data_IF_071260971137
#
_entry.id   IF_071260971137
#
_cell.length_a   1.000
_cell.length_b   1.000
_cell.length_c   1.000
_cell.angle_alpha   90.00
_cell.angle_beta   90.00
_cell.angle_gamma   90.00
#
_symmetry.space_group_name_H-M   'P 1'
#
loop_
_entity.id
_entity.type
_entity.pdbx_description
1 polymer ?
2 polymer ?
3 polymer ?
4 polymer ?
5 non-polymer ?
#
loop_
_entity_poly.entity_id
_entity_poly.type
_entity_poly.pdbx_seq_one_letter_code
_entity_poly.pdbx_strand_id
3 'polydeoxyribonucleotide' '(DC)(DA)(DG)(DA)(DA)(DA)(DA)(DT)(DC)(DG)(DG)(DT)(DT)(DG)(DT)(DG)(DG)(DT)' ?
4 'polydeoxyribonucleotide' '(DG)(DA)(DC)(DC)(DA)(DC)(DA)(DA)(DC)(DC)(DG)(DA)(DT)(DT)(DT)(DT)(DC)(DT)' ?
#
# COMPACT_ATOMS: atom_id res chain seq x y z
N UNK A 16 17.41 9.27 -5.90
CA UNK A 16 17.93 8.06 -5.25
C UNK A 16 17.33 6.78 -5.83
N UNK A 17 18.10 5.70 -5.87
CA UNK A 17 17.64 4.42 -6.37
C UNK A 17 17.37 3.49 -5.20
N UNK A 18 16.18 2.92 -5.16
CA UNK A 18 15.86 2.12 -4.00
C UNK A 18 15.71 0.64 -4.37
N UNK A 19 16.06 -0.27 -3.47
CA UNK A 19 15.91 -1.70 -3.79
C UNK A 19 14.45 -2.10 -3.98
N UNK A 20 13.53 -1.46 -3.27
CA UNK A 20 12.13 -1.84 -3.43
C UNK A 20 11.61 -1.53 -4.82
N UNK A 21 12.07 -0.44 -5.42
CA UNK A 21 11.52 0.05 -6.68
C UNK A 21 11.94 -0.77 -7.88
N UNK A 22 12.71 -1.83 -7.70
CA UNK A 22 13.03 -2.77 -8.77
C UNK A 22 12.39 -4.10 -8.44
N UNK A 23 11.73 -4.72 -9.42
CA UNK A 23 11.02 -5.96 -9.20
C UNK A 23 9.53 -5.77 -9.20
N UNK A 24 8.80 -6.53 -8.38
CA UNK A 24 7.39 -6.29 -8.19
C UNK A 24 7.16 -5.88 -6.74
N UNK A 25 6.37 -4.83 -6.50
CA UNK A 25 6.27 -4.28 -5.15
C UNK A 25 5.49 -5.15 -4.19
N UNK A 26 4.60 -6.02 -4.70
CA UNK A 26 3.83 -6.87 -3.81
C UNK A 26 4.71 -7.81 -3.00
N UNK A 27 5.99 -7.97 -3.38
CA UNK A 27 6.93 -8.69 -2.54
C UNK A 27 6.94 -8.12 -1.12
N UNK A 28 6.92 -6.80 -0.99
CA UNK A 28 6.91 -6.16 0.32
C UNK A 28 5.58 -6.30 1.03
N UNK A 29 4.56 -6.79 0.34
CA UNK A 29 3.27 -7.10 0.93
C UNK A 29 2.94 -8.55 0.67
N UNK A 30 3.98 -9.38 0.62
CA UNK A 30 3.81 -10.80 0.33
C UNK A 30 3.05 -11.47 1.45
N UNK A 31 2.26 -12.48 1.10
CA UNK A 31 1.46 -13.20 2.09
C UNK A 31 2.27 -14.27 2.83
N UNK A 32 3.36 -14.75 2.25
CA UNK A 32 4.07 -15.76 3.02
C UNK A 32 5.11 -15.08 3.92
N UNK A 33 5.46 -15.69 5.06
CA UNK A 33 6.61 -15.16 5.82
C UNK A 33 7.89 -15.22 5.03
N UNK A 34 7.98 -16.16 4.09
CA UNK A 34 9.17 -16.25 3.24
C UNK A 34 9.35 -14.98 2.42
N UNK A 35 8.32 -14.59 1.67
CA UNK A 35 8.42 -13.40 0.84
C UNK A 35 8.77 -12.17 1.64
N UNK A 36 8.20 -12.06 2.85
CA UNK A 36 8.52 -10.93 3.71
C UNK A 36 9.98 -10.96 4.14
N UNK A 37 10.53 -12.15 4.45
CA UNK A 37 11.94 -12.23 4.81
C UNK A 37 12.83 -11.83 3.63
N UNK A 38 12.44 -12.23 2.43
CA UNK A 38 13.15 -11.82 1.22
C UNK A 38 13.19 -10.30 1.13
N UNK A 39 12.01 -9.67 1.14
CA UNK A 39 11.95 -8.21 1.03
C UNK A 39 12.73 -7.55 2.17
N UNK A 40 12.65 -8.12 3.37
CA UNK A 40 13.35 -7.55 4.52
C UNK A 40 14.85 -7.54 4.31
N UNK A 41 15.39 -8.57 3.66
CA UNK A 41 16.82 -8.55 3.38
C UNK A 41 17.15 -7.65 2.19
N UNK A 42 16.20 -7.48 1.26
CA UNK A 42 16.40 -6.52 0.19
C UNK A 42 16.50 -5.10 0.73
N UNK A 43 15.73 -4.80 1.77
CA UNK A 43 15.76 -3.47 2.36
C UNK A 43 17.11 -3.13 2.98
N UNK A 44 17.92 -4.14 3.33
CA UNK A 44 19.17 -3.87 4.03
C UNK A 44 20.12 -3.04 3.18
N UNK A 45 19.93 -3.03 1.87
CA UNK A 45 20.77 -2.25 0.96
C UNK A 45 20.22 -0.87 0.67
N UNK A 46 19.16 -0.43 1.36
CA UNK A 46 18.48 0.79 0.98
C UNK A 46 19.18 2.01 1.57
N UNK A 47 19.54 3.00 0.75
CA UNK A 47 20.14 4.23 1.30
C UNK A 47 19.18 5.04 2.16
N UNK A 48 17.89 4.69 2.14
CA UNK A 48 16.85 5.44 2.83
C UNK A 48 16.38 4.75 4.11
N UNK A 49 16.81 3.50 4.35
CA UNK A 49 16.18 2.59 5.29
C UNK A 49 15.66 3.24 6.58
N UNK A 50 16.54 3.84 7.37
CA UNK A 50 16.11 4.32 8.67
C UNK A 50 14.99 5.35 8.54
N UNK A 51 15.04 6.20 7.50
CA UNK A 51 13.92 7.07 7.16
C UNK A 51 12.66 6.24 6.98
N UNK A 52 12.64 5.41 5.94
CA UNK A 52 11.51 4.54 5.62
C UNK A 52 10.88 3.98 6.90
N UNK A 53 11.72 3.41 7.76
CA UNK A 53 11.22 2.83 9.00
C UNK A 53 10.56 3.88 9.88
N UNK A 54 11.26 4.99 10.13
CA UNK A 54 10.73 6.01 11.01
C UNK A 54 9.38 6.50 10.53
N UNK A 55 9.30 6.85 9.25
CA UNK A 55 8.07 7.40 8.69
C UNK A 55 6.94 6.37 8.74
N UNK A 56 7.25 5.11 8.45
CA UNK A 56 6.20 4.08 8.50
C UNK A 56 5.69 3.90 9.93
N UNK A 57 6.60 3.89 10.91
CA UNK A 57 6.17 3.82 12.30
C UNK A 57 5.31 5.02 12.66
N UNK A 58 5.68 6.19 12.17
CA UNK A 58 5.01 7.43 12.50
C UNK A 58 3.68 7.60 11.77
N UNK A 59 3.41 6.77 10.76
CA UNK A 59 2.07 6.64 10.22
C UNK A 59 1.35 5.37 10.68
N UNK A 60 2.02 4.55 11.51
CA UNK A 60 1.45 3.31 12.04
C UNK A 60 0.87 2.43 10.92
N UNK A 61 1.74 2.07 9.99
CA UNK A 61 1.32 1.30 8.82
C UNK A 61 0.69 -0.02 9.25
N UNK A 62 -0.36 -0.46 8.59
CA UNK A 62 -1.05 -1.69 9.02
C UNK A 62 -0.33 -2.97 8.63
N UNK A 63 0.42 -2.97 7.53
CA UNK A 63 1.09 -4.17 7.05
C UNK A 63 2.23 -3.77 6.12
N UNK A 64 2.97 -4.77 5.66
CA UNK A 64 4.03 -4.58 4.69
C UNK A 64 5.40 -4.46 5.35
N UNK A 65 6.42 -4.42 4.50
CA UNK A 65 7.80 -4.31 4.93
C UNK A 65 8.27 -2.88 4.67
N UNK A 66 8.71 -2.22 5.73
CA UNK A 66 9.15 -0.83 5.66
C UNK A 66 10.49 -0.73 6.37
N UNK A 67 11.44 -0.08 5.73
CA UNK A 67 12.75 0.11 6.35
C UNK A 67 13.32 -1.18 6.88
N UNK A 68 13.08 -2.28 6.17
CA UNK A 68 13.62 -3.56 6.59
C UNK A 68 12.96 -4.20 7.78
N UNK A 69 11.67 -3.90 8.00
CA UNK A 69 10.95 -4.52 9.11
C UNK A 69 9.52 -4.82 8.70
N UNK A 70 9.02 -5.96 9.17
CA UNK A 70 7.62 -6.33 8.97
C UNK A 70 6.75 -5.50 9.89
N UNK A 71 5.65 -4.99 9.36
CA UNK A 71 4.70 -4.22 10.13
C UNK A 71 3.40 -5.01 10.26
N UNK A 72 2.77 -4.89 11.42
CA UNK A 72 1.47 -5.48 11.68
C UNK A 72 0.68 -4.51 12.54
N UNK A 73 -0.31 -3.85 11.95
CA UNK A 73 -1.21 -2.94 12.68
C UNK A 73 -0.42 -1.88 13.44
N UNK A 74 0.62 -1.35 12.81
CA UNK A 74 1.30 -0.17 13.32
C UNK A 74 2.58 -0.45 14.08
N UNK A 75 2.86 -1.71 14.40
CA UNK A 75 4.08 -2.08 15.11
C UNK A 75 4.89 -3.05 14.26
N UNK A 76 6.05 -3.46 14.79
CA UNK A 76 6.95 -4.40 14.13
C UNK A 76 6.73 -5.79 14.72
N UNK A 77 6.74 -6.80 13.86
CA UNK A 77 6.40 -8.16 14.28
C UNK A 77 7.58 -9.12 14.20
N UNK A 78 8.71 -8.71 13.60
CA UNK A 78 9.91 -9.55 13.51
C UNK A 78 9.72 -10.74 12.56
N UNK A 79 8.74 -11.59 12.83
CA UNK A 79 8.45 -12.69 11.94
C UNK A 79 6.94 -12.85 11.83
N UNK A 80 6.46 -13.02 10.60
CA UNK A 80 5.04 -13.24 10.37
C UNK A 80 4.69 -14.69 10.66
N UNK A 81 3.66 -14.88 11.47
CA UNK A 81 3.23 -16.23 11.81
C UNK A 81 2.79 -16.98 10.55
N UNK A 82 3.11 -18.27 10.45
CA UNK A 82 2.59 -19.06 9.34
C UNK A 82 1.10 -19.28 9.45
N UNK A 83 0.52 -20.09 8.56
CA UNK A 83 -0.93 -20.11 8.44
C UNK A 83 -1.62 -21.10 9.35
N UNK A 84 -1.03 -22.26 9.57
CA UNK A 84 -1.66 -23.31 10.34
C UNK A 84 -1.46 -23.16 11.84
N UNK A 85 -1.59 -24.29 12.52
CA UNK A 85 -1.33 -24.37 13.96
C UNK A 85 0.17 -24.22 14.23
N UNK A 86 0.55 -23.64 15.38
CA UNK A 86 1.99 -23.49 15.66
C UNK A 86 2.64 -24.79 16.09
N UNK A 87 3.84 -25.02 15.58
CA UNK A 87 4.68 -26.08 16.10
C UNK A 87 5.08 -25.75 17.54
N UNK A 88 5.38 -26.80 18.31
CA UNK A 88 5.67 -26.60 19.73
C UNK A 88 7.15 -26.77 20.03
N UNK B 18 -1.66 15.11 -18.34
CA UNK B 18 -0.30 14.94 -17.83
C UNK B 18 -0.34 14.60 -16.35
N UNK B 19 0.62 13.81 -15.90
CA UNK B 19 0.74 13.33 -14.51
C UNK B 19 -0.38 12.36 -14.18
N UNK B 20 -1.62 12.75 -14.48
CA UNK B 20 -2.80 11.92 -14.30
C UNK B 20 -2.58 10.53 -14.87
N UNK B 21 -1.70 10.44 -15.87
CA UNK B 21 -1.40 9.17 -16.53
C UNK B 21 -0.52 8.29 -15.65
N UNK B 22 0.56 8.86 -15.11
CA UNK B 22 1.55 8.01 -14.43
C UNK B 22 0.97 7.37 -13.18
N UNK B 23 0.08 8.05 -12.47
CA UNK B 23 -0.60 7.41 -11.35
C UNK B 23 -1.52 6.31 -11.83
N UNK B 24 -2.19 6.51 -12.97
CA UNK B 24 -2.93 5.43 -13.59
C UNK B 24 -2.01 4.24 -13.89
N UNK B 25 -0.70 4.48 -14.01
CA UNK B 25 0.24 3.38 -14.10
C UNK B 25 0.32 2.61 -12.79
N UNK B 26 0.57 3.31 -11.67
CA UNK B 26 0.75 2.59 -10.42
C UNK B 26 -0.57 1.97 -9.98
N UNK B 27 -1.70 2.60 -10.31
CA UNK B 27 -2.97 1.95 -10.10
C UNK B 27 -3.02 0.60 -10.78
N UNK B 28 -2.46 0.52 -11.98
CA UNK B 28 -2.45 -0.73 -12.71
C UNK B 28 -1.52 -1.77 -12.12
N UNK B 29 -0.76 -1.46 -11.06
CA UNK B 29 0.02 -2.47 -10.36
C UNK B 29 -0.77 -3.13 -9.24
N UNK B 30 -2.04 -2.77 -9.06
CA UNK B 30 -2.89 -3.38 -8.06
C UNK B 30 -3.82 -4.40 -8.72
N UNK B 31 -4.44 -5.22 -7.88
CA UNK B 31 -5.53 -6.03 -8.38
C UNK B 31 -6.71 -5.15 -8.77
N UNK B 32 -7.58 -5.71 -9.62
CA UNK B 32 -8.73 -4.96 -10.12
C UNK B 32 -9.57 -4.42 -8.97
N UNK B 33 -9.82 -5.25 -7.96
CA UNK B 33 -10.65 -4.80 -6.85
C UNK B 33 -9.97 -3.69 -6.06
N UNK B 34 -8.67 -3.85 -5.77
CA UNK B 34 -7.97 -2.77 -5.07
C UNK B 34 -8.04 -1.46 -5.84
N UNK B 35 -7.68 -1.51 -7.12
CA UNK B 35 -7.64 -0.31 -7.94
C UNK B 35 -9.02 0.30 -8.06
N UNK B 36 -10.01 -0.52 -8.40
CA UNK B 36 -11.36 -0.02 -8.52
C UNK B 36 -11.89 0.56 -7.24
N UNK B 37 -11.53 -0.03 -6.10
CA UNK B 37 -11.99 0.55 -4.84
C UNK B 37 -11.40 1.94 -4.66
N UNK B 38 -10.12 2.11 -4.99
CA UNK B 38 -9.60 3.47 -4.80
C UNK B 38 -10.17 4.42 -5.86
N UNK B 39 -10.34 3.92 -7.09
CA UNK B 39 -10.92 4.74 -8.15
C UNK B 39 -12.28 5.25 -7.72
N UNK B 40 -13.14 4.35 -7.24
CA UNK B 40 -14.47 4.74 -6.81
C UNK B 40 -14.41 5.67 -5.61
N UNK B 41 -13.54 5.38 -4.64
CA UNK B 41 -13.49 6.22 -3.46
C UNK B 41 -13.13 7.65 -3.81
N UNK B 42 -12.18 7.83 -4.74
CA UNK B 42 -11.70 9.16 -5.07
C UNK B 42 -12.32 9.70 -6.36
N UNK B 43 -13.30 9.01 -6.93
CA UNK B 43 -13.96 9.47 -8.13
C UNK B 43 -12.97 9.82 -9.23
N UNK B 44 -12.08 8.88 -9.56
CA UNK B 44 -11.02 9.19 -10.51
C UNK B 44 -11.49 9.13 -11.95
N UNK B 45 -12.44 8.25 -12.25
CA UNK B 45 -12.87 8.10 -13.64
C UNK B 45 -13.98 9.08 -14.03
N UNK B 46 -14.84 9.47 -13.08
CA UNK B 46 -16.00 10.29 -13.43
C UNK B 46 -16.20 11.49 -12.49
N UNK B 47 -15.21 11.85 -11.69
CA UNK B 47 -15.29 13.01 -10.83
C UNK B 47 -16.09 12.83 -9.55
N UNK B 48 -16.90 11.77 -9.45
CA UNK B 48 -17.81 11.60 -8.33
C UNK B 48 -17.27 10.58 -7.35
N UNK B 49 -16.83 10.99 -6.15
CA UNK B 49 -16.45 10.00 -5.14
C UNK B 49 -17.66 9.15 -4.73
N UNK B 50 -17.39 7.91 -4.36
CA UNK B 50 -18.44 6.98 -3.99
C UNK B 50 -18.41 6.68 -2.50
N UNK B 51 -19.57 6.33 -1.97
CA UNK B 51 -19.66 5.92 -0.59
C UNK B 51 -19.27 4.45 -0.48
N UNK B 52 -18.82 4.07 0.72
CA UNK B 52 -18.38 2.70 0.94
C UNK B 52 -19.47 1.68 0.60
N UNK B 53 -20.64 2.05 0.93
CA UNK B 53 -21.77 1.19 0.61
C UNK B 53 -21.91 1.02 -0.88
N UNK B 54 -21.96 2.02 -1.62
CA UNK B 54 -22.04 1.92 -3.08
C UNK B 54 -20.94 1.03 -3.61
N UNK B 55 -19.70 1.30 -3.18
CA UNK B 55 -18.56 0.50 -3.60
C UNK B 55 -18.81 -0.97 -3.29
N UNK B 56 -19.31 -1.25 -2.08
CA UNK B 56 -19.61 -2.63 -1.73
C UNK B 56 -20.65 -3.23 -2.65
N UNK B 57 -21.61 -2.41 -3.07
CA UNK B 57 -22.62 -2.89 -4.01
C UNK B 57 -21.98 -3.34 -5.32
N UNK B 58 -20.92 -2.66 -5.76
CA UNK B 58 -20.33 -3.08 -7.05
C UNK B 58 -19.56 -4.40 -6.90
N UNK B 59 -18.80 -4.55 -5.83
CA UNK B 59 -18.01 -5.75 -5.59
C UNK B 59 -18.74 -6.77 -4.72
N UNK B 60 -20.03 -6.60 -4.49
CA UNK B 60 -20.80 -7.61 -3.82
C UNK B 60 -20.38 -7.92 -2.41
N UNK B 61 -19.75 -6.99 -1.71
CA UNK B 61 -19.33 -7.21 -0.33
C UNK B 61 -19.84 -6.07 0.53
N UNK B 62 -19.66 -6.21 1.84
CA UNK B 62 -20.19 -5.19 2.71
C UNK B 62 -19.28 -3.97 2.73
N UNK B 63 -19.84 -2.87 3.26
CA UNK B 63 -19.09 -1.64 3.38
C UNK B 63 -17.83 -1.84 4.22
N UNK B 64 -17.94 -2.58 5.32
CA UNK B 64 -16.77 -2.75 6.18
C UNK B 64 -15.66 -3.50 5.45
N UNK B 65 -16.03 -4.51 4.65
CA UNK B 65 -15.00 -5.19 3.88
C UNK B 65 -14.31 -4.21 2.95
N UNK B 66 -15.08 -3.31 2.35
CA UNK B 66 -14.51 -2.29 1.47
C UNK B 66 -13.59 -1.38 2.24
N UNK B 67 -13.93 -1.09 3.50
CA UNK B 67 -13.08 -0.23 4.29
C UNK B 67 -11.75 -0.90 4.58
N UNK B 68 -11.78 -2.19 4.90
CA UNK B 68 -10.54 -2.91 5.15
C UNK B 68 -9.67 -2.94 3.90
N UNK B 69 -10.27 -3.30 2.76
CA UNK B 69 -9.55 -3.31 1.49
C UNK B 69 -8.90 -1.96 1.24
N UNK B 70 -9.66 -0.88 1.45
CA UNK B 70 -9.16 0.45 1.15
C UNK B 70 -8.02 0.85 2.08
N UNK B 71 -8.12 0.50 3.37
CA UNK B 71 -7.02 0.75 4.29
C UNK B 71 -5.74 0.09 3.82
N UNK B 72 -5.82 -1.21 3.52
CA UNK B 72 -4.60 -1.91 3.11
C UNK B 72 -4.07 -1.37 1.79
N UNK B 73 -4.95 -1.09 0.83
CA UNK B 73 -4.49 -0.58 -0.45
C UNK B 73 -3.82 0.78 -0.30
N UNK B 74 -4.36 1.66 0.54
CA UNK B 74 -3.70 2.93 0.80
C UNK B 74 -2.33 2.70 1.41
N UNK B 75 -2.22 1.71 2.30
CA UNK B 75 -0.91 1.37 2.84
C UNK B 75 0.06 1.01 1.71
N UNK B 76 -0.41 0.18 0.77
CA UNK B 76 0.41 -0.20 -0.37
C UNK B 76 0.84 1.02 -1.18
N UNK B 77 -0.10 1.94 -1.43
CA UNK B 77 0.19 3.13 -2.24
C UNK B 77 1.17 4.05 -1.57
N UNK B 78 1.13 4.13 -0.24
CA UNK B 78 2.13 4.92 0.47
C UNK B 78 3.53 4.35 0.27
N UNK B 79 3.64 3.06 -0.04
CA UNK B 79 4.92 2.37 0.01
C UNK B 79 5.84 2.87 -1.10
N UNK B 80 7.11 3.15 -0.79
CA UNK B 80 8.01 3.72 -1.80
C UNK B 80 8.03 2.96 -3.11
N UNK B 81 7.97 1.63 -3.05
CA UNK B 81 7.91 0.81 -4.25
C UNK B 81 6.88 1.32 -5.25
N UNK B 82 5.80 1.92 -4.77
CA UNK B 82 4.80 2.49 -5.66
C UNK B 82 4.74 4.01 -5.66
N UNK B 83 5.09 4.65 -4.54
CA UNK B 83 4.85 6.08 -4.37
C UNK B 83 6.07 6.94 -4.65
N UNK B 84 7.27 6.37 -4.63
CA UNK B 84 8.46 7.22 -4.70
C UNK B 84 8.56 7.90 -6.05
N UNK B 85 8.28 7.17 -7.14
CA UNK B 85 8.32 7.78 -8.46
C UNK B 85 7.28 8.89 -8.58
N UNK B 86 6.30 8.92 -7.68
CA UNK B 86 5.21 9.88 -7.77
C UNK B 86 5.18 10.87 -6.61
N UNK B 87 6.32 11.52 -6.34
CA UNK B 87 6.37 12.57 -5.33
C UNK B 87 6.38 13.96 -5.93
N UNK B 88 6.14 14.08 -7.24
CA UNK B 88 6.18 15.38 -7.92
C UNK B 88 4.79 15.79 -8.40
N UNK B 97 -8.76 21.30 -5.96
CA UNK B 97 -9.57 20.36 -5.21
C UNK B 97 -9.95 19.13 -6.02
N UNK B 98 -9.39 19.02 -7.22
CA UNK B 98 -9.61 17.93 -8.16
C UNK B 98 -9.34 16.58 -7.51
N UNK B 99 -9.98 15.49 -7.97
CA UNK B 99 -9.83 14.20 -7.27
C UNK B 99 -8.41 13.65 -7.24
N UNK B 100 -7.63 13.79 -8.32
CA UNK B 100 -6.24 13.34 -8.29
C UNK B 100 -5.44 14.09 -7.24
N UNK B 101 -5.69 15.40 -7.12
CA UNK B 101 -5.08 16.19 -6.04
C UNK B 101 -5.36 15.55 -4.69
N UNK B 102 -6.63 15.24 -4.42
CA UNK B 102 -7.00 14.67 -3.15
C UNK B 102 -6.36 13.30 -2.94
N UNK B 103 -6.22 12.52 -4.01
CA UNK B 103 -5.59 11.21 -3.88
C UNK B 103 -4.13 11.36 -3.46
N UNK B 104 -3.36 12.15 -4.21
CA UNK B 104 -1.98 12.42 -3.82
C UNK B 104 -1.90 12.94 -2.39
N UNK B 105 -2.85 13.79 -2.00
CA UNK B 105 -2.86 14.33 -0.64
C UNK B 105 -3.05 13.22 0.39
N UNK B 106 -4.03 12.34 0.16
CA UNK B 106 -4.28 11.21 1.06
C UNK B 106 -3.12 10.24 1.11
N UNK B 107 -2.28 10.22 0.07
CA UNK B 107 -1.09 9.39 0.11
C UNK B 107 -0.12 9.91 1.15
N UNK B 108 0.19 11.19 1.11
CA UNK B 108 1.17 11.79 2.00
C UNK B 108 0.45 12.55 3.12
N UNK B 109 1.17 13.45 3.80
CA UNK B 109 0.66 14.11 4.97
C UNK B 109 -0.34 15.21 4.65
N UNK B 110 -0.56 16.06 5.64
CA UNK B 110 -1.51 17.17 5.54
C UNK B 110 -0.82 18.52 5.76
X LIG E 1 14.25 0.79 1.00
X LIG E 1 11.74 0.02 0.25
X LIG E 1 12.05 1.59 2.44
X LIG E 1 12.89 -0.99 2.54
X LIG E 1 10.73 -0.24 2.29
X LIG E 1 14.02 0.81 3.28
X LIG E 1 13.60 -1.28 0.41
X LIG E 1 12.55 2.12 0.28
#
# INVERSE_FOLDING_TARGET
>A
MSVLTVPRQTPRQRLPVLPCHVGDPDLWFADTPAGLEVAKTLCVSCPIRRQCLAAALQRAEPWGVWGGEIFDQGSIVSHKRPRGRPRKDAVA
>B
MAHHHHHHVAVDAVSFTLLQDQLQSVLDTLSEREAGVVRLRFGLTDGQPRTLDEIGQVYGVTRERIRQIESKTMSKLRHPSRSQVLRDYLDGSSGSGTPEERLLRAIFGEKA
>E hetero
1 SF4 FE1 FE2 FE3 FE4 S1 S2 S3 S4
#
